data_IF_262283394974
#
_entry.id   IF_262283394974
#
_cell.length_a   1.000
_cell.length_b   1.000
_cell.length_c   1.000
_cell.angle_alpha   90.00
_cell.angle_beta   90.00
_cell.angle_gamma   90.00
#
_symmetry.space_group_name_H-M   'P 1'
#
loop_
_entity.id
_entity.type
_entity.pdbx_description
1 polymer ?
#
# COMPACT_ATOMS: atom_id res chain seq x y z
N UNK A 1 -3.49 -11.56 -20.84
CA UNK A 1 -3.23 -12.60 -19.57
C UNK A 1 -3.70 -12.28 -18.59
N UNK A 2 -4.32 -12.47 -17.59
CA UNK A 2 -4.82 -11.66 -16.29
C UNK A 2 -3.55 -12.27 -15.19
N UNK A 3 -2.68 -11.65 -15.06
CA UNK A 3 -1.56 -11.47 -14.25
C UNK A 3 -1.90 -11.54 -12.76
N UNK A 4 -1.96 -12.58 -12.34
CA UNK A 4 -2.69 -12.51 -11.01
C UNK A 4 -1.66 -11.78 -9.92
N UNK A 5 -2.18 -10.84 -9.45
CA UNK A 5 -1.60 -10.22 -8.51
C UNK A 5 -1.20 -10.75 -7.02
N UNK A 6 0.31 -11.21 -7.08
CA UNK A 6 0.52 -11.97 -6.09
C UNK A 6 0.70 -11.13 -4.79
N UNK A 7 0.27 -11.64 -3.60
CA UNK A 7 0.53 -10.76 -2.14
C UNK A 7 2.22 -10.07 -2.83
N UNK A 8 2.90 -11.09 -2.68
CA UNK A 8 4.40 -10.61 -3.16
C UNK A 8 4.63 -9.31 -3.58
N UNK A 9 3.72 -9.28 -4.97
CA UNK A 9 3.71 -8.35 -5.84
C UNK A 9 3.48 -6.81 -5.18
N UNK A 10 2.17 -7.32 -4.40
CA UNK A 10 1.03 -5.88 -3.69
C UNK A 10 2.10 -5.46 -2.79
N UNK A 11 3.19 -6.47 -1.62
CA UNK A 11 4.31 -6.27 -0.75
C UNK A 11 4.92 -5.00 -1.31
N UNK A 12 5.83 -5.65 -2.58
CA UNK A 12 6.64 -4.84 -3.21
C UNK A 12 5.90 -3.58 -3.40
N UNK A 13 4.71 -3.30 -4.26
CA UNK A 13 4.44 -2.45 -4.67
C UNK A 13 4.20 -1.51 -3.00
N UNK A 14 3.69 -1.37 -2.30
CA UNK A 14 3.77 -1.04 -1.00
C UNK A 14 5.02 0.04 -0.57
N UNK A 15 6.13 -1.49 -0.64
CA UNK A 15 7.42 -0.54 0.04
C UNK A 15 7.46 0.32 -1.37
N UNK A 16 7.61 0.16 -2.29
CA UNK A 16 8.21 0.91 -3.65
C UNK A 16 7.72 2.15 -3.40
N UNK A 17 6.31 2.33 -3.08
CA UNK A 17 5.44 3.37 -3.20
C UNK A 17 5.82 4.57 -1.60
N UNK A 18 6.03 3.79 -0.60
CA UNK A 18 6.50 4.50 0.69
C UNK A 18 8.27 5.01 0.75
N UNK A 19 8.93 3.99 -0.24
CA UNK A 19 9.96 4.71 -0.85
C UNK A 19 10.19 6.23 -1.43
N UNK A 20 9.64 5.95 -2.17
CA UNK A 20 9.04 6.96 -3.23
C UNK A 20 8.56 8.63 -2.95
N UNK A 21 7.68 8.01 -2.52
CA UNK A 21 7.02 9.23 -1.66
C UNK A 21 8.24 9.93 -0.27
N UNK A 22 9.05 9.17 0.62
CA UNK A 22 9.37 9.24 1.85
C UNK A 22 10.86 9.77 1.71
N UNK A 23 11.67 8.94 0.55
CA UNK A 23 12.87 9.16 0.21
C UNK A 23 13.59 8.25 1.10
N UNK A 24 12.79 7.12 2.16
CA UNK A 24 13.71 6.12 2.91
C UNK A 24 13.92 5.11 1.78
N UNK A 25 15.21 4.22 2.42
CA UNK A 25 15.43 3.52 1.33
C UNK A 25 15.28 2.17 1.75
N UNK A 26 14.98 1.22 1.05
CA UNK A 26 13.97 -0.19 0.61
C UNK A 26 14.39 -0.97 2.02
N UNK A 27 15.42 -0.68 2.20
CA UNK A 27 15.92 -1.73 3.21
C UNK A 27 15.53 -1.65 5.10
N UNK A 28 15.31 0.13 5.24
CA UNK A 28 14.43 0.40 6.19
C UNK A 28 13.42 0.43 6.47
N UNK A 29 12.74 1.08 4.83
CA UNK A 29 11.25 0.24 5.01
C UNK A 29 10.66 -1.36 5.55
N UNK A 30 12.13 -1.88 5.31
CA UNK A 30 11.24 -3.38 4.91
C UNK A 30 11.31 -4.28 6.44
N UNK A 31 12.16 -3.14 7.22
CA UNK A 31 12.72 -3.71 8.50
C UNK A 31 11.70 -3.20 9.38
N UNK A 32 10.26 -2.49 9.09
CA UNK A 32 9.48 -1.94 10.19
C UNK A 32 8.45 -3.02 10.16
N UNK A 33 8.21 -2.79 11.01
CA UNK A 33 6.84 -3.75 11.73
C UNK A 33 5.89 -2.96 11.14
N UNK A 34 5.67 -1.47 11.91
CA UNK A 34 4.54 -0.79 11.71
C UNK A 34 5.28 0.68 10.80
N UNK A 35 4.63 0.86 10.17
CA UNK A 35 4.93 2.38 9.46
C UNK A 35 4.31 3.22 9.74
N UNK A 36 5.08 4.79 10.16
CA UNK A 36 4.41 5.84 10.52
C UNK A 36 4.55 6.87 9.82
N UNK A 37 3.26 7.58 9.21
CA UNK A 37 3.55 8.91 7.92
C UNK A 37 2.77 9.97 8.51
N UNK A 38 3.97 10.99 8.50
CA UNK A 38 2.91 12.59 8.18
C UNK A 38 1.49 12.23 7.12
N UNK A 39 1.14 13.11 7.70
CA UNK A 39 -0.76 13.56 7.06
C UNK A 39 -0.26 13.92 5.39
N UNK A 40 0.95 14.51 5.18
CA UNK A 40 1.36 14.87 3.48
C UNK A 40 1.67 13.01 2.65
N UNK A 41 2.28 12.75 3.49
CA UNK A 41 3.07 11.53 3.15
C UNK A 41 2.11 10.29 2.98
N UNK A 42 1.04 10.30 4.16
CA UNK A 42 0.01 9.50 4.22
C UNK A 42 -0.89 9.53 2.77
N UNK A 43 -0.98 10.78 2.49
CA UNK A 43 -2.40 11.28 1.66
C UNK A 43 -1.58 10.45 -0.09
N UNK A 44 -0.26 10.58 -0.01
CA UNK A 44 0.75 10.44 -1.01
C UNK A 44 0.53 9.25 -1.33
N UNK A 45 1.29 8.48 -0.67
CA UNK A 45 1.49 7.01 -0.49
C UNK A 45 -0.15 6.36 -0.49
N UNK A 46 -1.41 6.77 0.05
CA UNK A 46 -2.29 6.01 -0.34
C UNK A 46 -3.01 6.37 -1.52
N UNK A 47 -3.20 7.49 -1.94
CA UNK A 47 -3.61 8.09 -3.35
C UNK A 47 -2.98 7.52 -4.75
N UNK A 48 -1.71 7.23 -4.55
CA UNK A 48 -0.87 6.69 -5.23
C UNK A 48 -1.26 5.07 -5.47
N UNK A 49 -1.39 4.22 -4.08
CA UNK A 49 -1.81 2.77 -4.21
C UNK A 49 -3.17 2.33 -4.35
N UNK A 50 -3.95 3.40 -4.49
CA UNK A 50 -5.36 3.43 -5.12
C UNK A 50 -5.92 3.62 -6.19
N UNK A 51 -4.61 4.81 -6.93
CA UNK A 51 -4.52 4.89 -8.41
C UNK A 51 -3.75 3.57 -9.13
N UNK A 52 -2.84 3.17 -8.95
CA UNK A 52 -2.23 2.04 -8.92
C UNK A 52 -3.34 0.56 -9.11
N UNK A 53 -3.62 0.56 -8.32
CA UNK A 53 -4.44 -0.86 -7.98
C UNK A 53 -6.13 -0.52 -8.64
N UNK A 54 -6.14 0.35 -9.03
CA UNK A 54 -7.75 0.75 -9.16
C UNK A 54 -8.63 0.61 -8.21
N UNK A 55 -8.16 0.47 -6.73
CA UNK A 55 -9.56 0.24 -5.94
C UNK A 55 -9.58 1.72 -5.09
N UNK A 56 -10.60 1.11 -4.39
CA UNK A 56 -10.89 2.42 -2.73
C UNK A 56 -10.32 1.43 -1.29
N UNK A 57 -9.41 1.96 -0.93
CA UNK A 57 -9.39 1.67 0.33
C UNK A 57 -9.62 1.98 1.59
N UNK A 58 -10.23 3.44 1.37
CA UNK A 58 -11.04 4.30 2.47
C UNK A 58 -9.87 4.84 3.27
N UNK A 59 -8.67 4.84 3.13
CA UNK A 59 -7.04 5.26 3.76
C UNK A 59 -7.19 6.52 4.20
N UNK A 60 -7.55 7.13 2.79
CA UNK A 60 -7.17 8.67 2.50
C UNK A 60 -8.00 9.54 4.10
N UNK A 61 -9.22 9.03 4.25
CA UNK A 61 -10.20 9.80 5.49
C UNK A 61 -9.97 8.80 6.69
N UNK A 62 -9.17 7.99 6.80
CA UNK A 62 -8.60 7.47 8.37
C UNK A 62 -8.40 8.39 8.79
N UNK A 63 -8.14 9.07 10.38
CA UNK A 63 -7.57 9.92 11.76
C UNK A 63 -6.42 8.97 11.62
N UNK A 64 -5.81 7.66 11.38
CA UNK A 64 -4.67 6.67 11.83
C UNK A 64 -3.31 7.38 10.37
N UNK A 65 -2.49 7.54 11.33
CA UNK A 65 -1.05 7.89 10.54
C UNK A 65 0.00 6.47 10.42
N UNK A 66 -0.54 5.16 11.25
CA UNK A 66 0.49 3.88 11.27
C UNK A 66 -0.08 2.83 11.19
N UNK A 67 0.16 1.85 9.97
CA UNK A 67 -0.09 1.10 9.70
C UNK A 67 1.43 -0.38 9.37
N UNK A 68 0.38 -1.69 9.27
CA UNK A 68 1.20 -2.75 9.41
C UNK A 68 1.31 -3.09 7.70
N UNK A 69 2.21 -3.22 6.97
CA UNK A 69 3.13 -3.46 5.93
C UNK A 69 1.95 -4.96 5.37
N UNK A 70 1.96 -5.87 6.14
CA UNK A 70 1.47 -7.15 5.89
C UNK A 70 0.08 -6.98 6.23
N UNK A 71 -0.16 -6.40 6.94
CA UNK A 71 -1.86 -5.96 7.15
C UNK A 71 -2.18 -5.10 5.94
N UNK A 72 -1.25 -4.26 5.67
CA UNK A 72 -2.18 -3.55 4.29
C UNK A 72 -2.38 -4.52 3.04
N UNK A 73 -0.95 -5.38 2.87
CA UNK A 73 -0.42 -5.99 1.80
C UNK A 73 -1.74 -7.10 1.68
N UNK A 74 -2.13 -7.94 2.75
CA UNK A 74 -3.62 -8.85 2.47
C UNK A 74 -4.94 -8.13 2.23
N UNK A 75 -5.08 -6.41 2.71
CA UNK A 75 -6.10 -6.15 2.89
C UNK A 75 -5.96 -5.51 1.10
N UNK A 76 -5.01 -4.89 0.69
CA UNK A 76 -5.20 -4.30 -0.85
C UNK A 76 -5.09 -5.59 -1.64
N UNK A 77 -4.52 -7.18 -1.14
CA UNK A 77 -4.41 -8.49 -2.22
C UNK A 77 -6.03 -8.36 -1.97
N UNK A 78 -6.73 -8.49 -1.01
CA UNK A 78 -8.54 -9.11 -0.87
C UNK A 78 -8.67 -7.96 -1.74
N UNK A 79 -8.86 -6.82 -1.95
CA UNK A 79 -9.92 -5.75 -2.91
C UNK A 79 -9.63 -5.84 -4.07
N UNK A 80 -8.11 -6.48 -4.47
CA UNK A 80 -8.19 -6.20 -5.84
C UNK A 80 -8.66 -7.74 -6.60
N UNK A 81 -8.63 -8.75 -5.54
CA UNK A 81 -9.26 -9.71 -6.13
C UNK A 81 -10.43 -9.67 -6.37
N UNK A 82 -11.21 -9.09 -4.85
CA UNK A 82 -12.92 -9.01 -4.86
C UNK A 82 -13.04 -8.35 -6.39
N UNK A 83 -12.32 -6.92 -6.37
CA UNK A 83 -12.73 -6.04 -8.13
C UNK A 83 -12.43 -6.75 -8.53
N UNK A 84 -11.92 -7.77 -9.25
CA UNK A 84 -11.63 -8.78 -10.69
C UNK A 84 -13.11 -9.62 -10.23
N UNK A 85 -14.33 -8.75 -10.81
CA UNK A 85 -15.43 -9.24 -11.40
C UNK A 85 -15.51 -9.72 -12.79
N UNK A 86 -15.28 -11.35 -12.97
CA UNK A 86 -14.86 -12.15 -14.38
C UNK A 86 -16.68 -11.76 -15.20
#
# INVERSE_FOLDING_TARGET
MATLMTPYFIRQLIIHTICNVTGAAPIEVTALDWVELNTRDWEQVFSRLEATLDIQTGMLTSIERSFSIEKLMHMLHARVTHNIVI
#
